data_IF_464123188123
#
_entry.id   IF_464123188123
#
_cell.length_a   1.000
_cell.length_b   1.000
_cell.length_c   1.000
_cell.angle_alpha   90.00
_cell.angle_beta   90.00
_cell.angle_gamma   90.00
#
_symmetry.space_group_name_H-M   'P 1'
#
loop_
_entity.id
_entity.type
_entity.pdbx_description
1 polymer ?
#
# COMPACT_ATOMS: atom_id res chain seq x y z
N UNK A 1 -71.67 64.30 -64.01
CA UNK A 1 -71.85 63.67 -62.54
C UNK A 1 -72.01 62.48 -62.25
N UNK A 2 -72.66 61.57 -63.18
CA UNK A 2 -72.26 60.16 -63.01
C UNK A 2 -70.81 59.39 -63.14
N UNK A 3 -70.00 60.07 -64.08
CA UNK A 3 -68.63 59.18 -64.05
C UNK A 3 -67.63 60.17 -62.89
N UNK A 4 -67.52 61.04 -62.47
CA UNK A 4 -67.29 61.32 -61.04
C UNK A 4 -67.67 60.77 -59.95
N UNK A 5 -68.95 60.11 -60.04
CA UNK A 5 -69.64 58.95 -58.58
C UNK A 5 -69.02 57.53 -59.32
N UNK A 6 -68.79 57.64 -60.39
CA UNK A 6 -68.02 56.27 -60.46
C UNK A 6 -66.46 55.88 -59.90
N UNK A 7 -65.91 57.15 -60.00
CA UNK A 7 -64.37 57.59 -59.37
C UNK A 7 -64.20 57.35 -58.08
N UNK A 8 -65.39 58.13 -57.64
CA UNK A 8 -65.39 57.90 -55.96
C UNK A 8 -65.65 56.92 -55.42
N UNK A 9 -66.70 56.13 -56.08
CA UNK A 9 -66.86 54.31 -55.51
C UNK A 9 -65.64 53.75 -56.00
N UNK A 10 -64.64 54.12 -57.26
CA UNK A 10 -63.51 53.47 -57.00
C UNK A 10 -62.40 53.37 -56.28
N UNK A 11 -62.39 54.71 -55.95
CA UNK A 11 -61.31 55.48 -55.09
C UNK A 11 -61.69 54.67 -53.40
N UNK A 12 -63.19 54.65 -53.10
CA UNK A 12 -63.11 53.83 -51.51
C UNK A 12 -62.71 52.47 -51.54
N UNK A 13 -63.06 51.93 -52.66
CA UNK A 13 -62.74 50.62 -53.07
C UNK A 13 -61.50 50.35 -52.88
N UNK A 14 -60.37 50.73 -53.80
CA UNK A 14 -59.01 51.18 -53.34
C UNK A 14 -58.94 51.61 -52.11
N UNK A 15 -59.21 52.53 -51.57
CA UNK A 15 -58.72 52.79 -49.99
C UNK A 15 -58.91 51.82 -48.82
N UNK A 16 -60.05 51.07 -49.08
CA UNK A 16 -60.35 49.79 -48.50
C UNK A 16 -59.62 48.72 -48.76
N UNK A 17 -59.05 48.54 -49.96
CA UNK A 17 -58.07 47.25 -50.51
C UNK A 17 -56.38 47.71 -49.79
N UNK A 18 -56.12 48.95 -49.96
CA UNK A 18 -55.23 49.60 -49.41
C UNK A 18 -54.54 49.70 -48.03
N UNK A 19 -55.93 49.77 -47.41
CA UNK A 19 -55.74 50.03 -45.40
C UNK A 19 -55.64 48.18 -45.31
N UNK A 20 -56.37 47.51 -46.16
CA UNK A 20 -56.31 45.66 -45.69
C UNK A 20 -54.72 45.38 -46.18
N UNK A 21 -54.09 45.84 -47.15
CA UNK A 21 -53.31 45.30 -47.23
C UNK A 21 -51.81 46.24 -46.29
N UNK A 22 -52.15 47.16 -46.06
CA UNK A 22 -51.16 47.88 -44.85
C UNK A 22 -51.15 47.70 -43.81
N UNK A 23 -52.57 47.00 -43.28
CA UNK A 23 -52.40 46.10 -42.05
C UNK A 23 -52.19 44.61 -42.10
N UNK A 24 -52.37 43.85 -43.09
CA UNK A 24 -51.58 43.11 -43.56
C UNK A 24 -50.09 42.92 -43.45
N UNK A 25 -49.79 44.08 -43.67
CA UNK A 25 -48.04 44.30 -44.08
C UNK A 25 -47.49 44.63 -42.76
N UNK A 26 -48.57 45.33 -41.76
CA UNK A 26 -47.72 46.19 -40.76
C UNK A 26 -47.97 44.80 -39.75
N UNK A 27 -49.04 43.92 -39.32
CA UNK A 27 -48.96 42.88 -38.57
C UNK A 27 -47.62 41.93 -39.20
N UNK A 28 -47.80 41.12 -40.30
CA UNK A 28 -46.61 39.73 -40.76
C UNK A 28 -45.07 40.39 -40.43
N UNK A 29 -44.96 41.98 -40.54
CA UNK A 29 -43.69 42.50 -40.56
C UNK A 29 -43.80 42.22 -38.62
N UNK A 30 -44.84 43.06 -38.01
CA UNK A 30 -44.72 42.46 -36.42
C UNK A 30 -44.35 41.08 -36.16
N UNK A 31 -44.60 40.26 -36.33
CA UNK A 31 -45.26 38.88 -36.25
C UNK A 31 -43.34 38.19 -36.76
N UNK A 32 -43.00 38.72 -37.94
CA UNK A 32 -41.43 37.96 -38.07
C UNK A 32 -40.62 38.91 -37.29
N UNK A 33 -40.93 40.32 -37.25
CA UNK A 33 -39.50 40.64 -35.85
C UNK A 33 -39.83 40.12 -35.00
N UNK A 34 -40.72 39.82 -33.77
CA UNK A 34 -40.99 39.29 -32.86
C UNK A 34 -40.02 37.99 -33.34
N UNK A 35 -40.35 37.13 -33.98
CA UNK A 35 -40.01 35.65 -34.72
C UNK A 35 -38.15 35.46 -34.31
N UNK A 36 -38.08 37.00 -35.36
CA UNK A 36 -36.72 37.36 -35.20
C UNK A 36 -36.12 37.53 -33.89
N UNK A 37 -36.72 38.25 -33.41
CA UNK A 37 -35.88 38.69 -32.03
C UNK A 37 -36.10 37.52 -30.84
N UNK A 38 -36.85 36.52 -31.13
CA UNK A 38 -37.28 35.25 -30.01
C UNK A 38 -35.87 34.04 -30.18
N UNK A 39 -35.87 34.16 -31.98
CA UNK A 39 -34.99 33.16 -32.28
C UNK A 39 -33.35 33.50 -32.10
N UNK A 40 -33.06 34.70 -32.65
CA UNK A 40 -31.86 35.42 -31.46
C UNK A 40 -30.91 35.47 -30.69
N UNK A 41 -32.26 35.54 -29.42
CA UNK A 41 -32.33 35.35 -28.33
C UNK A 41 -31.85 33.76 -27.63
N UNK A 42 -32.82 33.28 -28.33
CA UNK A 42 -31.93 31.53 -28.27
C UNK A 42 -31.00 31.37 -28.68
N UNK A 43 -30.71 31.83 -30.03
CA UNK A 43 -29.24 31.35 -30.05
C UNK A 43 -27.96 31.81 -29.50
N UNK A 44 -28.28 33.31 -29.12
CA UNK A 44 -27.42 33.92 -28.65
C UNK A 44 -27.47 32.99 -26.42
N UNK A 45 -28.05 32.43 -26.11
CA UNK A 45 -28.26 31.34 -24.84
C UNK A 45 -28.13 29.88 -25.22
N UNK A 46 -28.04 29.60 -26.44
CA UNK A 46 -27.44 28.17 -26.48
C UNK A 46 -25.67 28.43 -27.01
N UNK A 47 -25.18 29.53 -27.68
CA UNK A 47 -24.24 29.68 -27.95
C UNK A 47 -23.44 30.17 -26.53
N UNK A 48 -24.08 30.65 -25.42
CA UNK A 48 -23.58 30.61 -24.38
C UNK A 48 -23.42 29.41 -23.50
N UNK A 49 -24.44 28.71 -23.39
CA UNK A 49 -24.25 27.12 -22.91
C UNK A 49 -23.04 26.16 -23.80
N UNK A 50 -22.98 26.34 -24.78
CA UNK A 50 -21.91 25.53 -25.81
C UNK A 50 -20.50 26.09 -25.13
N UNK A 51 -20.27 27.38 -25.10
CA UNK A 51 -19.00 27.99 -24.42
C UNK A 51 -18.53 27.10 -22.94
N UNK A 52 -19.96 27.11 -22.39
CA UNK A 52 -19.81 26.62 -21.11
C UNK A 52 -19.40 25.57 -20.70
N UNK A 53 -20.01 24.47 -21.44
CA UNK A 53 -19.90 23.41 -21.74
C UNK A 53 -18.61 23.09 -22.57
N UNK A 54 -18.32 23.48 -23.05
CA UNK A 54 -16.72 23.66 -24.21
C UNK A 54 -15.39 23.72 -22.97
N UNK A 55 -15.92 24.71 -22.34
CA UNK A 55 -14.55 24.94 -21.05
C UNK A 55 -14.81 23.96 -20.30
N UNK A 56 -16.09 23.32 -19.39
CA UNK A 56 -15.65 22.58 -18.70
C UNK A 56 -15.29 21.46 -19.15
N UNK A 57 -15.35 20.68 -20.20
CA UNK A 57 -15.04 19.45 -21.00
C UNK A 57 -13.45 19.92 -21.15
N UNK A 58 -13.08 20.73 -21.97
CA UNK A 58 -11.60 21.05 -22.46
C UNK A 58 -11.06 21.80 -21.95
N UNK A 59 -11.26 22.69 -20.78
CA UNK A 59 -10.30 23.71 -20.43
C UNK A 59 -8.97 23.65 -20.43
N UNK A 60 -8.02 23.33 -20.19
CA UNK A 60 -6.70 22.95 -20.78
C UNK A 60 -6.08 22.39 -19.34
N UNK A 61 -6.78 23.50 -17.90
CA UNK A 61 -5.86 23.16 -16.62
C UNK A 61 -6.99 22.45 -15.92
N UNK A 62 -8.59 22.62 -15.69
CA UNK A 62 -9.25 22.53 -15.35
C UNK A 62 -10.66 21.53 -15.79
N UNK A 63 -10.47 21.22 -16.90
CA UNK A 63 -11.36 20.74 -18.10
C UNK A 63 -11.32 19.23 -17.42
N UNK A 64 -12.68 18.22 -17.85
CA UNK A 64 -13.05 17.10 -17.41
C UNK A 64 -11.94 15.98 -17.82
N UNK A 65 -11.35 16.74 -19.04
CA UNK A 65 -10.07 15.38 -20.02
C UNK A 65 -9.07 15.47 -19.23
N UNK A 66 -8.56 16.79 -18.90
CA UNK A 66 -7.46 17.15 -18.06
C UNK A 66 -7.73 16.11 -16.38
N UNK A 67 -8.33 16.26 -15.82
CA UNK A 67 -8.76 15.76 -14.76
C UNK A 67 -8.88 13.86 -14.79
N UNK A 68 -9.58 13.73 -15.93
CA UNK A 68 -9.69 12.21 -16.17
C UNK A 68 -8.11 11.68 -16.30
N UNK A 69 -7.70 12.59 -17.00
CA UNK A 69 -5.97 11.73 -17.56
C UNK A 69 -5.28 12.24 -15.96
N UNK A 70 -4.97 12.92 -15.46
CA UNK A 70 -4.62 12.80 -14.37
C UNK A 70 -4.74 11.81 -13.31
N UNK A 71 -5.70 11.70 -12.95
CA UNK A 71 -6.97 10.26 -12.10
C UNK A 71 -6.42 9.45 -13.00
N UNK A 72 -5.92 8.55 -14.22
CA UNK A 72 -5.74 8.13 -14.97
C UNK A 72 -4.03 7.64 -14.67
N UNK A 73 -3.48 8.63 -14.59
CA UNK A 73 -2.48 8.28 -14.06
C UNK A 73 -1.98 8.44 -12.40
N UNK A 74 -3.06 8.62 -12.15
CA UNK A 74 -2.54 8.49 -10.32
C UNK A 74 -3.47 6.99 -10.06
N UNK A 75 -3.73 6.60 -10.58
CA UNK A 75 -4.61 4.98 -10.75
C UNK A 75 -3.78 4.29 -11.37
N UNK A 76 -2.63 4.29 -11.92
CA UNK A 76 -1.68 3.45 -12.70
C UNK A 76 -0.23 3.43 -11.77
N UNK A 77 -0.17 4.80 -11.25
CA UNK A 77 1.06 4.42 -9.97
C UNK A 77 0.40 3.87 -8.74
N UNK A 78 -1.27 3.96 -8.13
CA UNK A 78 -1.18 3.60 -7.27
C UNK A 78 -1.58 2.08 -7.24
N UNK A 79 -1.83 1.42 -8.34
CA UNK A 79 -1.87 -0.09 -9.27
C UNK A 79 -0.27 -0.70 -8.92
N UNK A 80 0.95 0.57 -9.52
CA UNK A 80 2.45 0.03 -9.38
C UNK A 80 2.50 -0.46 -8.19
N UNK A 81 2.40 0.72 -7.02
CA UNK A 81 2.64 0.64 -5.56
C UNK A 81 1.99 -0.85 -5.18
N UNK A 82 0.71 -0.43 -4.88
CA UNK A 82 0.21 -2.14 -4.28
C UNK A 82 0.86 -2.84 -4.63
N UNK A 83 1.19 -3.36 -5.83
CA UNK A 83 1.61 -4.31 -6.68
C UNK A 83 3.15 -4.61 -6.28
N UNK A 84 3.98 -3.48 -6.05
CA UNK A 84 5.16 -3.43 -5.61
C UNK A 84 5.37 -3.88 -3.85
N UNK A 85 4.90 -3.32 -3.29
CA UNK A 85 4.15 -3.72 -1.84
C UNK A 85 3.72 -4.98 -1.21
N UNK A 86 2.52 -5.10 -2.01
CA UNK A 86 2.53 -6.83 -1.55
C UNK A 86 3.42 -8.11 -2.05
N UNK A 87 4.58 -7.58 -3.37
CA UNK A 87 5.34 -8.22 -3.31
C UNK A 87 6.19 -8.17 -2.58
N UNK A 88 6.47 -7.18 -1.92
CA UNK A 88 7.73 -7.37 -0.62
C UNK A 88 7.36 -7.46 0.62
N UNK A 89 5.95 -7.53 0.91
CA UNK A 89 5.05 -7.73 2.23
C UNK A 89 5.38 -9.17 2.36
N UNK A 90 5.01 -9.83 0.80
CA UNK A 90 5.09 -11.17 0.45
C UNK A 90 6.23 -12.42 0.87
N UNK A 91 7.54 -11.14 0.31
CA UNK A 91 9.08 -11.40 0.84
C UNK A 91 9.80 -11.29 1.79
N UNK A 92 8.97 -10.56 2.61
CA UNK A 92 9.75 -9.95 4.01
C UNK A 92 8.71 -11.31 4.88
N UNK A 93 7.56 -11.22 4.61
CA UNK A 93 6.87 -12.07 5.90
C UNK A 93 7.15 -14.17 5.11
N UNK A 94 8.01 -14.17 4.08
CA UNK A 94 8.37 -15.55 4.06
C UNK A 94 9.72 -15.28 5.04
N UNK A 95 10.35 -14.49 4.39
CA UNK A 95 11.83 -14.18 5.26
C UNK A 95 11.29 -14.96 6.82
N UNK A 96 10.89 -14.02 7.45
CA UNK A 96 10.27 -14.06 8.68
C UNK A 96 9.89 -15.44 8.81
N UNK A 97 8.72 -16.14 8.62
CA UNK A 97 8.50 -17.56 8.80
C UNK A 97 9.39 -18.22 9.14
N UNK A 98 10.78 -18.32 7.98
CA UNK A 98 11.76 -19.15 7.72
C UNK A 98 12.80 -18.83 9.13
N UNK A 99 12.61 -17.93 9.36
CA UNK A 99 14.22 -17.10 10.32
C UNK A 99 13.33 -17.75 12.00
N UNK A 100 12.08 -17.23 12.19
CA UNK A 100 11.61 -18.11 13.18
C UNK A 100 11.44 -19.27 13.69
N UNK A 101 11.48 -20.19 12.26
CA UNK A 101 11.27 -21.80 12.39
C UNK A 101 12.60 -22.10 12.81
N UNK A 102 13.76 -21.33 12.13
CA UNK A 102 15.21 -21.54 12.10
C UNK A 102 15.76 -21.71 13.73
N UNK A 103 15.35 -20.35 13.93
CA UNK A 103 15.46 -19.84 15.51
C UNK A 103 14.22 -21.09 16.80
N UNK A 104 13.34 -20.99 16.37
CA UNK A 104 12.97 -22.26 16.94
C UNK A 104 13.35 -23.82 17.21
N UNK A 105 14.06 -23.95 16.21
CA UNK A 105 14.53 -25.05 16.02
C UNK A 105 16.13 -25.19 16.42
N UNK A 106 16.80 -24.38 16.27
CA UNK A 106 17.90 -23.80 17.31
C UNK A 106 17.76 -24.30 18.50
N UNK A 107 16.55 -22.96 18.87
CA UNK A 107 16.54 -23.06 20.48
C UNK A 107 16.17 -24.50 20.87
N UNK A 108 15.41 -25.14 20.46
CA UNK A 108 14.73 -26.86 20.70
C UNK A 108 16.19 -27.71 20.99
N UNK A 109 17.22 -27.29 20.19
CA UNK A 109 18.32 -28.41 19.88
C UNK A 109 19.11 -28.09 21.32
N UNK A 110 19.83 -26.53 21.18
CA UNK A 110 20.66 -26.06 22.20
C UNK A 110 19.88 -26.19 23.66
N UNK A 111 18.54 -26.52 24.23
CA UNK A 111 18.01 -27.08 24.90
C UNK A 111 18.63 -28.39 25.53
N UNK A 112 18.21 -29.69 24.29
CA UNK A 112 18.45 -30.88 24.20
C UNK A 112 19.94 -31.03 24.51
N UNK A 113 20.74 -30.31 24.05
CA UNK A 113 22.21 -30.45 23.79
C UNK A 113 22.58 -30.16 25.69
N UNK A 114 22.37 -28.45 26.02
CA UNK A 114 22.34 -28.29 27.31
C UNK A 114 21.95 -29.41 28.33
N UNK A 115 20.98 -30.12 28.20
CA UNK A 115 20.16 -31.14 29.26
C UNK A 115 20.83 -32.44 29.05
N UNK A 116 21.58 -33.27 27.82
CA UNK A 116 22.37 -34.38 27.69
C UNK A 116 23.62 -33.83 28.15
N UNK A 117 24.44 -32.70 28.30
CA UNK A 117 25.62 -32.07 28.49
C UNK A 117 25.52 -32.49 29.99
N UNK A 118 24.62 -31.92 30.50
CA UNK A 118 24.21 -31.94 32.10
C UNK A 118 24.32 -32.67 33.29
N UNK A 119 23.38 -33.64 32.17
CA UNK A 119 23.41 -34.95 32.19
C UNK A 119 24.70 -35.53 32.58
N UNK A 120 25.24 -35.49 31.81
CA UNK A 120 26.98 -36.08 31.17
C UNK A 120 27.81 -35.64 32.50
N UNK A 121 28.00 -34.52 32.39
CA UNK A 121 28.72 -34.12 33.43
C UNK A 121 28.13 -34.44 35.29
N UNK A 122 26.97 -34.03 35.01
CA UNK A 122 26.68 -34.51 36.73
C UNK A 122 26.77 -36.47 36.88
N UNK A 123 27.09 -37.00 35.89
CA UNK A 123 26.71 -38.38 35.86
C UNK A 123 28.49 -39.01 36.24
N UNK A 124 29.30 -38.27 35.48
CA UNK A 124 31.09 -38.42 35.72
C UNK A 124 31.27 -37.43 36.87
N UNK A 125 31.03 -36.85 37.33
CA UNK A 125 31.75 -35.52 38.44
C UNK A 125 31.80 -36.74 39.64
N UNK A 126 30.69 -37.28 40.14
CA UNK A 126 30.81 -38.22 40.92
C UNK A 126 31.73 -39.71 41.14
N UNK A 127 32.17 -40.29 39.85
CA UNK A 127 32.86 -40.93 39.62
C UNK A 127 34.04 -40.40 39.08
N UNK A 128 34.51 -40.17 39.06
CA UNK A 128 35.46 -38.61 38.70
C UNK A 128 36.62 -38.63 40.09
N UNK A 129 35.79 -37.82 41.34
CA UNK A 129 36.00 -37.47 42.70
C UNK A 129 36.53 -38.91 43.64
N UNK A 130 35.12 -40.00 43.32
CA UNK A 130 35.27 -41.39 43.53
C UNK A 130 36.60 -42.39 43.51
N UNK A 131 36.91 -42.07 42.18
CA UNK A 131 38.57 -42.69 41.82
C UNK A 131 39.46 -41.96 42.16
N UNK A 132 39.59 -40.89 42.18
CA UNK A 132 40.94 -39.65 42.64
C UNK A 132 40.77 -40.15 44.35
N UNK A 133 39.68 -40.32 45.24
CA UNK A 133 39.91 -40.06 46.20
C UNK A 133 40.03 -42.06 46.61
N UNK A 134 39.99 -42.69 45.88
CA UNK A 134 40.66 -44.36 45.90
C UNK A 134 42.20 -44.04 45.46
N UNK A 135 42.53 -43.38 44.62
CA UNK A 135 44.02 -43.41 44.06
C UNK A 135 45.15 -42.80 45.28
N UNK A 136 44.28 -42.52 46.35
CA UNK A 136 45.61 -41.64 47.42
C UNK A 136 46.16 -43.18 48.02
N UNK A 137 46.71 -44.41 47.64
CA UNK A 137 47.15 -45.56 48.83
C UNK A 137 48.29 -46.07 47.66
N UNK A 138 48.53 -45.77 46.37
CA UNK A 138 49.61 -46.60 45.89
C UNK A 138 50.86 -45.56 45.80
N UNK A 139 52.00 -45.76 45.99
CA UNK A 139 53.38 -45.00 46.02
C UNK A 139 53.50 -44.72 44.64
N UNK A 140 53.75 -43.14 44.63
CA UNK A 140 54.23 -42.29 43.07
C UNK A 140 54.80 -43.31 41.95
N UNK A 141 54.57 -43.49 40.79
CA UNK A 141 55.47 -43.94 39.87
C UNK A 141 56.18 -42.81 39.08
N UNK A 142 57.49 -43.01 38.79
CA UNK A 142 58.32 -42.01 38.25
C UNK A 142 58.25 -40.81 36.82
N UNK A 143 59.18 -40.45 36.81
CA UNK A 143 58.47 -39.02 36.13
C UNK A 143 58.40 -38.80 35.01
N UNK A 144 57.32 -39.39 33.84
CA UNK A 144 57.66 -38.85 32.62
C UNK A 144 56.29 -37.47 32.04
N UNK A 145 56.79 -37.39 31.47
CA UNK A 145 56.18 -35.94 30.58
C UNK A 145 55.10 -34.96 31.72
N UNK A 146 55.48 -33.80 31.50
CA UNK A 146 54.31 -32.97 32.40
C UNK A 146 53.20 -33.13 31.66
N UNK A 147 52.06 -34.20 32.42
CA UNK A 147 50.97 -34.47 32.95
C UNK A 147 50.52 -35.46 33.18
N UNK A 148 50.88 -35.57 34.88
CA UNK A 148 51.37 -36.99 35.52
C UNK A 148 50.42 -36.95 36.04
N UNK A 149 48.90 -37.25 35.53
CA UNK A 149 47.92 -38.52 35.98
C UNK A 149 47.33 -39.20 35.50
N UNK A 150 47.41 -39.05 33.79
CA UNK A 150 46.85 -39.99 32.72
C UNK A 150 45.47 -40.46 33.19
N UNK A 151 44.78 -39.62 33.47
CA UNK A 151 43.36 -38.86 33.85
C UNK A 151 42.96 -37.96 32.74
N UNK A 152 42.36 -37.95 31.59
CA UNK A 152 41.80 -36.78 30.80
C UNK A 152 40.94 -36.21 31.15
N UNK A 153 41.09 -34.91 32.60
CA UNK A 153 40.52 -34.51 33.24
C UNK A 153 39.73 -33.05 32.52
N UNK A 154 39.53 -33.30 31.21
CA UNK A 154 39.18 -32.62 29.62
C UNK A 154 39.38 -31.21 30.29
N UNK A 155 39.69 -30.49 30.58
CA UNK A 155 39.20 -29.29 30.73
C UNK A 155 37.64 -29.16 31.67
N UNK A 156 37.68 -29.90 32.84
CA UNK A 156 36.53 -30.02 33.89
C UNK A 156 36.14 -28.37 34.23
N UNK A 157 36.97 -27.93 34.70
CA UNK A 157 36.88 -26.33 35.09
C UNK A 157 35.91 -25.78 33.73
N UNK A 158 36.29 -26.04 32.38
CA UNK A 158 35.56 -25.34 31.04
C UNK A 158 34.68 -25.98 30.71
N UNK A 159 34.13 -27.01 31.03
CA UNK A 159 32.79 -27.58 30.57
C UNK A 159 31.71 -26.84 31.26
N UNK A 160 31.92 -26.58 32.26
CA UNK A 160 30.35 -25.46 32.58
C UNK A 160 30.83 -24.42 31.96
N UNK A 161 31.94 -23.95 31.47
CA UNK A 161 31.81 -22.64 31.02
C UNK A 161 31.36 -22.50 29.34
N UNK A 162 31.52 -24.11 28.93
CA UNK A 162 30.95 -24.64 27.27
C UNK A 162 29.23 -25.03 27.43
N UNK A 163 28.59 -25.16 28.77
CA UNK A 163 27.49 -25.53 28.94
C UNK A 163 26.79 -23.34 29.61
N UNK A 164 27.39 -22.65 29.78
CA UNK A 164 27.25 -21.40 29.70
C UNK A 164 26.66 -20.74 28.92
N UNK A 165 27.89 -21.06 28.18
CA UNK A 165 28.14 -20.47 26.58
C UNK A 165 26.89 -21.18 26.30
N UNK A 166 26.09 -21.77 25.79
CA UNK A 166 25.27 -22.58 24.98
C UNK A 166 24.04 -22.02 25.93
N UNK A 167 23.94 -21.66 27.12
CA UNK A 167 22.90 -21.17 27.76
C UNK A 167 22.51 -19.82 27.40
N UNK A 168 23.54 -19.06 27.30
CA UNK A 168 23.58 -17.62 26.30
C UNK A 168 22.86 -17.70 24.94
N UNK A 169 23.63 -18.59 24.34
CA UNK A 169 23.32 -18.46 23.14
C UNK A 169 21.40 -18.53 22.91
N UNK A 170 21.50 -19.84 23.85
CA UNK A 170 20.02 -20.05 24.08
C UNK A 170 19.01 -18.84 24.13
N UNK A 171 19.41 -17.60 24.95
CA UNK A 171 19.07 -16.89 25.73
C UNK A 171 18.61 -15.99 24.83
N UNK A 172 20.13 -15.89 23.97
CA UNK A 172 20.51 -15.06 22.47
C UNK A 172 19.46 -15.14 21.40
N UNK A 173 18.79 -16.25 21.05
CA UNK A 173 18.52 -17.02 20.34
C UNK A 173 16.59 -16.18 20.61
N UNK A 174 16.61 -16.59 21.57
CA UNK A 174 15.04 -16.02 22.77
C UNK A 174 14.86 -14.52 22.41
N UNK A 175 15.72 -13.87 22.27
CA UNK A 175 15.64 -12.35 22.24
C UNK A 175 15.39 -12.23 20.44
N UNK A 176 16.42 -13.02 19.75
CA UNK A 176 16.25 -12.68 18.75
C UNK A 176 14.93 -12.89 17.54
N UNK A 177 14.37 -13.99 18.39
CA UNK A 177 12.84 -14.52 17.86
C UNK A 177 11.94 -13.37 18.43
N UNK A 178 11.96 -12.81 19.76
CA UNK A 178 11.12 -11.72 20.04
C UNK A 178 11.17 -10.42 19.56
N UNK A 179 12.73 -9.90 18.81
CA UNK A 179 12.87 -9.07 18.04
C UNK A 179 12.28 -9.43 16.54
N UNK A 180 12.32 -10.33 15.91
CA UNK A 180 11.84 -10.74 14.47
C UNK A 180 10.18 -10.29 14.79
N UNK A 181 9.61 -11.02 16.09
CA UNK A 181 8.24 -10.75 16.36
C UNK A 181 7.71 -9.33 15.94
N UNK A 182 8.77 -8.38 17.14
CA UNK A 182 8.33 -7.14 16.77
C UNK A 182 8.11 -6.29 15.37
N UNK A 183 9.34 -6.33 14.79
CA UNK A 183 9.58 -6.46 13.34
C UNK A 183 8.62 -6.80 12.41
N UNK A 184 8.32 -8.15 12.43
CA UNK A 184 6.79 -8.49 11.45
C UNK A 184 6.06 -7.56 11.64
N UNK A 185 5.67 -7.12 12.99
CA UNK A 185 4.69 -6.93 13.85
C UNK A 185 4.77 -5.47 12.95
N UNK A 186 5.95 -4.39 13.32
CA UNK A 186 5.94 -3.11 12.82
C UNK A 186 5.38 -3.16 10.78
N UNK A 187 5.94 -4.29 10.35
CA UNK A 187 6.00 -4.64 8.59
C UNK A 187 4.71 -4.52 8.85
N UNK A 188 3.68 -5.83 9.23
CA UNK A 188 2.25 -5.43 9.25
C UNK A 188 1.59 -4.06 9.27
N UNK A 189 1.63 -3.64 10.55
CA UNK A 189 1.14 -2.47 10.58
C UNK A 189 1.77 -1.80 9.17
N UNK A 190 2.99 -1.21 8.40
CA UNK A 190 3.30 -0.39 8.09
C UNK A 190 2.55 -0.22 6.92
N UNK A 191 2.02 -2.08 6.00
CA UNK A 191 1.12 -2.77 5.12
C UNK A 191 0.00 -2.49 5.35
N UNK A 192 -0.37 -2.13 6.52
CA UNK A 192 -1.92 -1.86 6.27
C UNK A 192 -2.53 -0.56 6.27
N UNK A 193 -1.40 0.37 6.55
CA UNK A 193 -1.56 2.03 6.82
C UNK A 193 -0.83 2.85 5.72
N UNK A 194 -0.54 1.89 4.70
CA UNK A 194 -0.25 2.05 3.14
C UNK A 194 -1.88 1.95 2.11
#
# INVERSE_FOLDING_TARGET
LEQVEKMLGLIDQEAAKDLEQRDWCVDERQKTNDDIRAKSTQIGLLEGQINELDSTINHPQTGLKVEIAQDESMLEENLADQKSETATRKDENTKYQKDVSNLQEAQMLLDKAIKVLRKYYSSIMPSLVQKSAQQQQQPSPPPTWEDADGTYTGQSTGGTSAIDMLEFILGESKKEETVAHDAELAGQHAYEDS
#
